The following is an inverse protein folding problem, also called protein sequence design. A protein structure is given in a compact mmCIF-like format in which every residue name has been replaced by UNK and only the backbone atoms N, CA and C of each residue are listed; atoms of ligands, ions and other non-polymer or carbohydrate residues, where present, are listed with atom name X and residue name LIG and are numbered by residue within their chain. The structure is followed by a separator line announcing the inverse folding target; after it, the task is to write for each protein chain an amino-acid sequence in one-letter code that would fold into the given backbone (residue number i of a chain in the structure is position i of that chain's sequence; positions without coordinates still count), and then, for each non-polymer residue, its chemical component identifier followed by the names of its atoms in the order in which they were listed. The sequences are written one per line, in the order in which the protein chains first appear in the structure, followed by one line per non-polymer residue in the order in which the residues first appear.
data_IF_357725916965
#
_entry.id   IF_357725916965
#
_cell.length_a   1.000
_cell.length_b   1.000
_cell.length_c   1.000
_cell.angle_alpha   90.00
_cell.angle_beta   90.00
_cell.angle_gamma   90.00
#
_symmetry.space_group_name_H-M   'P 1'
#
loop_
_entity.id
_entity.type
_entity.pdbx_description
1 polymer ?
#
# COMPACT_ATOMS: atom_id res chain seq x y z
N UNK A 1 -59.30 0.12 -28.24
CA UNK A 1 -58.20 -0.78 -27.31
C UNK A 1 -57.03 -0.51 -27.64
N UNK A 2 -56.14 0.66 -26.85
CA UNK A 2 -55.05 1.36 -26.68
C UNK A 2 -53.75 0.26 -25.92
N UNK A 3 -53.07 -0.13 -26.59
CA UNK A 3 -51.60 -0.79 -25.90
C UNK A 3 -50.89 0.04 -25.23
N UNK A 4 -50.80 -0.01 -24.08
CA UNK A 4 -49.68 0.82 -23.27
C UNK A 4 -49.04 -0.62 -23.15
N UNK A 5 -47.13 -0.13 -24.09
CA UNK A 5 -46.13 -0.60 -23.59
C UNK A 5 -45.31 -0.01 -22.67
N UNK A 6 -45.28 -0.84 -21.55
CA UNK A 6 -44.21 -0.95 -20.38
C UNK A 6 -42.71 -0.87 -20.38
N UNK A 7 -42.21 0.14 -20.97
CA UNK A 7 -41.15 -0.26 -21.02
C UNK A 7 -40.09 0.16 -19.38
N UNK A 8 -39.93 -1.11 -19.17
CA UNK A 8 -39.26 -0.79 -17.78
C UNK A 8 -37.72 -0.39 -17.91
N UNK A 9 -37.12 0.42 -17.55
CA UNK A 9 -35.86 0.81 -17.68
C UNK A 9 -34.69 0.58 -16.56
N UNK A 10 -33.97 -0.66 -16.67
CA UNK A 10 -33.24 -1.19 -15.61
C UNK A 10 -31.98 -0.23 -15.78
N UNK A 11 -32.25 0.39 -14.54
CA UNK A 11 -30.69 1.70 -14.32
C UNK A 11 -30.08 0.74 -13.60
N UNK A 12 -29.03 0.02 -14.52
CA UNK A 12 -27.45 -0.67 -13.42
C UNK A 12 -26.78 0.32 -13.00
N UNK A 13 -27.31 0.57 -11.80
CA UNK A 13 -26.21 1.61 -10.84
C UNK A 13 -24.95 0.58 -10.29
N UNK A 14 -24.08 1.56 -11.23
CA UNK A 14 -22.60 0.65 -10.90
C UNK A 14 -22.20 1.67 -9.54
N UNK A 15 -22.54 0.77 -8.68
CA UNK A 15 -22.31 1.24 -6.92
C UNK A 15 -20.54 1.10 -6.90
N UNK A 16 -20.06 2.11 -7.36
CA UNK A 16 -18.42 2.09 -6.79
C UNK A 16 -18.33 2.37 -5.29
N UNK A 17 -17.65 1.15 -4.95
CA UNK A 17 -17.42 1.11 -3.30
C UNK A 17 -15.89 2.15 -3.20
N UNK A 18 -16.58 3.30 -2.97
CA UNK A 18 -15.80 4.16 -1.90
C UNK A 18 -15.76 3.74 -1.18
N UNK A 19 -14.40 2.79 -0.56
CA UNK A 19 -14.31 2.93 1.34
C UNK A 19 -13.74 4.17 1.28
N UNK A 20 -14.73 4.77 2.00
CA UNK A 20 -14.36 6.22 3.09
C UNK A 20 -13.78 5.30 4.21
N UNK A 21 -11.91 5.65 3.61
CA UNK A 21 -11.60 5.54 4.94
C UNK A 21 -11.17 6.66 5.54
N UNK A 22 -11.60 6.94 6.87
CA UNK A 22 -11.98 7.53 7.71
C UNK A 22 -10.71 8.28 8.64
N UNK A 23 -10.02 8.91 7.58
CA UNK A 23 -8.57 9.45 8.55
C UNK A 23 -8.51 10.60 9.34
N UNK A 24 -8.17 10.57 9.98
CA UNK A 24 -8.44 11.66 11.38
C UNK A 24 -7.65 12.93 10.84
N UNK A 25 -8.23 14.08 10.03
CA UNK A 25 -7.26 14.97 9.45
C UNK A 25 -6.16 15.47 10.50
N UNK A 26 -6.26 15.23 11.52
CA UNK A 26 -4.97 15.04 12.52
C UNK A 26 -3.89 14.37 12.86
N UNK A 27 -4.16 13.25 12.10
CA UNK A 27 -3.06 12.39 12.05
C UNK A 27 -1.87 12.34 11.47
N UNK A 28 -1.13 12.56 12.32
CA UNK A 28 0.48 12.35 11.52
C UNK A 28 1.13 11.42 12.22
N UNK A 29 1.85 10.50 11.33
CA UNK A 29 2.52 9.21 11.10
C UNK A 29 4.44 9.75 12.39
N UNK A 30 4.37 11.25 12.42
CA UNK A 30 5.92 11.22 13.16
C UNK A 30 5.06 11.38 14.60
N UNK A 31 3.69 11.13 15.40
CA UNK A 31 3.47 11.05 16.83
C UNK A 31 3.70 9.28 17.50
N UNK A 32 3.97 8.44 15.73
CA UNK A 32 4.30 7.40 16.23
C UNK A 32 5.72 6.63 15.92
N UNK A 33 6.05 5.71 17.08
CA UNK A 33 6.71 4.72 16.95
C UNK A 33 7.01 4.26 15.85
N UNK A 34 7.58 4.10 14.44
CA UNK A 34 6.93 2.93 13.10
C UNK A 34 8.24 2.35 12.63
N UNK A 35 8.14 0.53 12.97
CA UNK A 35 8.66 -0.16 12.33
C UNK A 35 8.67 -0.33 10.93
N UNK A 36 9.49 -0.44 9.61
CA UNK A 36 9.63 -0.77 8.35
C UNK A 36 9.48 -1.78 8.15
N UNK A 37 8.95 -2.69 7.27
CA UNK A 37 8.77 -3.87 6.61
C UNK A 37 8.48 -3.97 5.09
N UNK A 38 9.49 -4.68 4.22
CA UNK A 38 9.60 -4.78 3.27
C UNK A 38 9.04 -6.28 3.16
N UNK A 39 7.92 -6.88 2.43
CA UNK A 39 7.90 -8.43 1.96
C UNK A 39 8.27 -8.00 0.31
N UNK A 40 9.36 -9.28 -0.11
CA UNK A 40 9.48 -9.39 -1.67
C UNK A 40 8.69 -11.03 -1.46
N UNK A 41 7.70 -10.68 -2.75
CA UNK A 41 6.77 -11.82 -3.16
C UNK A 41 6.86 -11.93 -4.74
N UNK A 42 8.30 -11.21 -4.68
CA UNK A 42 8.80 -11.17 -6.40
C UNK A 42 9.27 -12.56 -6.62
N UNK A 43 9.38 -12.82 -7.97
CA UNK A 43 9.69 -14.52 -8.18
C UNK A 43 10.94 -13.62 -9.59
N UNK A 44 11.51 -14.82 -9.99
CA UNK A 44 13.04 -15.17 -10.97
C UNK A 44 13.87 -13.65 -11.13
N UNK A 45 14.20 -12.81 -9.99
CA UNK A 45 14.50 -12.21 -10.38
C UNK A 45 14.15 -10.72 -10.87
N UNK A 46 13.07 -10.42 -10.48
CA UNK A 46 11.91 -9.34 -10.93
C UNK A 46 12.45 -7.90 -9.91
N UNK A 47 12.52 -8.12 -8.61
CA UNK A 47 12.93 -7.47 -7.57
C UNK A 47 14.18 -8.24 -6.57
N UNK A 48 15.44 -7.27 -6.53
CA UNK A 48 17.00 -7.84 -6.17
C UNK A 48 17.58 -6.81 -5.09
N UNK A 49 16.92 -5.39 -5.17
CA UNK A 49 17.17 -4.40 -4.51
C UNK A 49 16.58 -4.33 -3.07
N UNK A 50 16.33 -5.30 -2.38
CA UNK A 50 15.13 -4.99 -1.14
C UNK A 50 16.19 -4.42 -0.23
N UNK A 51 17.09 -4.45 0.13
CA UNK A 51 17.80 -3.65 1.43
C UNK A 51 18.07 -2.38 1.16
N UNK A 52 18.44 -2.23 -0.57
CA UNK A 52 18.49 -1.03 -1.04
C UNK A 52 16.61 0.38 -0.45
N UNK A 53 15.71 -0.65 -1.12
CA UNK A 53 14.16 -0.16 -1.09
C UNK A 53 14.00 0.36 0.33
N UNK A 54 14.68 -0.74 1.57
CA UNK A 54 13.76 -0.96 2.52
C UNK A 54 15.03 0.78 3.53
N UNK A 55 16.29 0.66 3.02
CA UNK A 55 17.06 1.71 3.71
C UNK A 55 16.72 3.01 2.75
N UNK A 56 15.97 3.20 1.69
CA UNK A 56 15.51 4.58 1.05
C UNK A 56 14.13 4.90 1.70
N UNK A 57 13.38 4.00 2.31
CA UNK A 57 12.02 4.15 3.20
C UNK A 57 12.28 4.87 4.29
N UNK A 58 13.75 4.12 4.92
CA UNK A 58 14.10 4.60 6.36
C UNK A 58 14.14 5.54 6.11
N UNK A 59 15.26 6.36 5.08
CA UNK A 59 15.64 7.42 5.24
C UNK A 59 14.79 8.73 4.42
N UNK A 60 14.24 8.46 4.15
CA UNK A 60 12.70 9.36 3.94
C UNK A 60 11.94 9.70 5.01
N UNK A 61 11.57 8.36 5.71
CA UNK A 61 10.77 8.72 6.92
C UNK A 61 11.63 9.15 8.46
N UNK A 62 12.69 9.21 7.84
CA UNK A 62 13.66 10.31 9.26
C UNK A 62 14.29 11.57 8.73
N UNK A 63 13.94 11.98 7.01
CA UNK A 63 14.11 13.73 6.98
C UNK A 63 12.95 14.10 7.33
N UNK A 64 11.94 13.41 7.65
CA UNK A 64 10.69 13.75 7.57
C UNK A 64 10.47 13.85 9.37
N UNK A 65 11.67 13.60 9.92
CA UNK A 65 10.89 13.29 11.68
C UNK A 65 10.18 12.39 11.90
N UNK A 66 10.11 11.17 11.55
CA UNK A 66 9.11 9.53 11.89
C UNK A 66 10.38 9.08 12.94
N UNK A 67 9.46 8.51 13.57
CA UNK A 67 10.52 7.67 15.45
C UNK A 67 10.64 6.32 14.77
N UNK A 68 11.82 5.77 13.82
CA UNK A 68 11.69 4.95 13.40
C UNK A 68 12.51 3.87 14.55
N UNK A 69 11.65 2.64 14.61
CA UNK A 69 12.25 1.45 15.53
C UNK A 69 12.61 -0.20 14.79
N UNK A 70 13.90 -0.42 15.21
CA UNK A 70 14.26 -1.78 15.11
C UNK A 70 13.71 -3.37 14.76
N UNK A 71 13.03 -3.01 16.15
CA UNK A 71 12.05 -3.87 16.51
C UNK A 71 10.13 -4.04 16.55
N UNK A 72 9.85 -4.64 15.41
CA UNK A 72 8.33 -4.48 15.35
C UNK A 72 7.23 -5.05 17.07
N UNK A 73 7.84 -5.42 17.91
CA UNK A 73 7.42 -5.32 19.03
C UNK A 73 7.58 -3.64 20.33
N UNK A 74 7.84 -2.87 19.54
CA UNK A 74 8.12 -2.01 20.09
C UNK A 74 7.96 -0.86 19.14
N UNK A 75 6.77 -1.29 18.04
CA UNK A 75 6.51 -0.28 17.38
C UNK A 75 4.72 0.07 18.15
N UNK A 76 4.10 1.00 17.35
CA UNK A 76 2.83 1.58 17.38
C UNK A 76 2.15 1.57 16.36
N UNK A 77 3.09 1.66 15.02
CA UNK A 77 2.62 1.18 13.38
C UNK A 77 3.72 0.56 13.04
N UNK A 78 3.39 0.08 11.74
CA UNK A 78 4.44 -1.00 10.81
C UNK A 78 3.34 -0.45 9.36
N UNK A 79 4.57 -0.03 9.16
CA UNK A 79 4.75 0.38 7.41
C UNK A 79 5.24 -0.74 6.50
N UNK A 80 4.54 -1.64 6.09
CA UNK A 80 4.63 -2.17 4.96
C UNK A 80 4.74 -1.95 3.80
N UNK A 81 5.86 -2.04 3.21
CA UNK A 81 6.19 -2.13 1.65
C UNK A 81 5.89 -3.40 0.71
N UNK A 82 4.85 -3.90 0.30
CA UNK A 82 4.89 -5.37 -0.44
C UNK A 82 5.49 -4.96 -1.84
N UNK A 83 6.01 -6.44 -2.78
CA UNK A 83 5.95 -6.25 -3.67
C UNK A 83 5.80 -7.39 -4.50
N UNK A 84 5.02 -7.70 -5.24
CA UNK A 84 4.60 -8.89 -5.91
C UNK A 84 4.86 -9.08 -7.27
N UNK A 85 5.53 -9.62 -8.05
CA UNK A 85 6.22 -9.67 -9.20
C UNK A 85 6.63 -11.28 -9.87
N UNK A 86 6.39 -11.43 -11.28
CA UNK A 86 6.91 -12.63 -12.07
C UNK A 86 7.23 -11.92 -12.92
N UNK A 87 8.27 -13.11 -13.77
CA UNK A 87 9.19 -12.76 -15.02
C UNK A 87 7.95 -13.69 -16.30
N UNK A 88 7.92 -13.50 -17.47
CA UNK A 88 7.18 -14.20 -17.92
C UNK A 88 7.96 -14.78 -19.20
N UNK A 89 7.43 -15.48 -20.01
CA UNK A 89 8.74 -16.47 -20.84
C UNK A 89 9.23 -15.49 -22.49
N UNK A 90 8.75 -13.81 -22.00
CA UNK A 90 9.44 -12.95 -22.88
C UNK A 90 10.92 -11.62 -22.02
N UNK A 91 10.63 -12.35 -21.21
CA UNK A 91 11.72 -11.40 -20.22
C UNK A 91 11.40 -10.30 -19.22
N UNK A 92 9.94 -9.91 -19.41
CA UNK A 92 9.44 -8.87 -18.58
C UNK A 92 9.25 -9.13 -17.68
N UNK A 93 9.05 -8.49 -16.30
CA UNK A 93 8.53 -8.96 -15.22
C UNK A 93 7.12 -7.54 -15.19
N UNK A 94 6.24 -8.44 -14.56
CA UNK A 94 5.16 -8.19 -14.61
C UNK A 94 4.77 -8.14 -12.93
N UNK A 95 3.77 -7.58 -12.47
CA UNK A 95 3.48 -7.15 -11.11
C UNK A 95 2.59 -6.12 -10.12
N UNK A 96 2.85 -6.02 -9.28
CA UNK A 96 2.13 -4.71 -8.49
C UNK A 96 3.06 -4.14 -7.20
N UNK A 97 3.08 -3.27 -6.54
CA UNK A 97 3.38 -2.63 -5.02
C UNK A 97 2.30 -2.44 -4.32
N UNK A 98 2.69 -2.59 -3.32
CA UNK A 98 1.22 -1.61 -1.85
C UNK A 98 2.36 -1.21 -1.00
N UNK A 99 1.87 -0.02 -0.33
CA UNK A 99 1.96 0.61 0.88
C UNK A 99 1.17 0.44 1.69
N UNK A 100 1.09 -0.23 3.08
CA UNK A 100 0.74 -0.19 4.20
C UNK A 100 0.82 0.08 5.32
N UNK A 101 -0.43 1.06 5.66
CA UNK A 101 0.33 1.13 7.21
C UNK A 101 -0.38 0.92 8.39
N UNK A 102 -0.08 0.09 8.84
CA UNK A 102 -0.80 -1.05 10.30
C UNK A 102 -0.49 -0.58 11.42
N UNK A 103 -1.84 -0.84 12.56
CA UNK A 103 -1.20 -0.95 13.50
C UNK A 103 -2.02 -1.98 14.54
N UNK A 104 -2.02 -2.67 15.68
CA UNK A 104 -2.74 -3.51 16.60
C UNK A 104 -4.03 -2.49 17.21
N UNK A 105 -5.13 -2.49 16.97
CA UNK A 105 -6.15 -1.65 17.58
C UNK A 105 -7.05 -2.48 18.52
N UNK A 106 -7.16 -2.09 19.48
CA UNK A 106 -8.19 -2.89 20.69
C UNK A 106 -10.10 -2.15 20.17
N UNK A 107 -10.61 -3.29 20.32
CA UNK A 107 -11.91 -3.41 19.70
C UNK A 107 -13.05 -3.87 20.83
N UNK A 108 -13.01 -3.20 22.25
CA UNK A 108 -13.46 -3.70 23.11
C UNK A 108 -12.37 -4.82 24.00
N UNK A 109 -12.69 -5.83 23.92
CA UNK A 109 -11.31 -7.11 24.39
C UNK A 109 -10.58 -7.28 23.15
N UNK A 110 -11.15 -7.41 22.06
CA UNK A 110 -10.14 -7.73 20.82
C UNK A 110 -9.07 -7.17 20.44
N UNK A 111 -8.33 -7.84 20.19
CA UNK A 111 -6.91 -6.72 19.55
C UNK A 111 -7.36 -7.21 18.05
N UNK A 112 -7.55 -6.12 17.11
CA UNK A 112 -7.36 -6.19 15.42
C UNK A 112 -6.46 -5.81 14.62
N UNK A 113 -6.33 -6.08 13.43
CA UNK A 113 -5.23 -5.41 12.80
C UNK A 113 -5.56 -4.34 12.07
N UNK A 114 -5.81 -2.72 12.22
CA UNK A 114 -6.28 -1.74 11.84
C UNK A 114 -5.50 -1.02 10.26
N UNK A 115 -5.74 -0.91 9.36
CA UNK A 115 -5.34 -0.50 8.20
C UNK A 115 -5.72 0.93 7.78
N UNK A 116 -4.57 1.97 8.17
CA UNK A 116 -4.68 3.53 8.51
C UNK A 116 -4.32 4.19 7.11
N UNK A 117 -3.66 3.44 5.98
CA UNK A 117 -3.44 4.24 4.76
C UNK A 117 -3.06 2.71 4.09
N UNK A 118 -3.19 3.01 3.07
CA UNK A 118 -3.26 2.06 1.68
C UNK A 118 -3.03 2.72 0.22
N UNK A 119 -1.90 2.28 -0.21
CA UNK A 119 -2.07 2.60 -1.78
C UNK A 119 -1.43 1.33 -2.39
N UNK A 120 -2.00 0.86 -3.82
CA UNK A 120 -1.26 -0.18 -4.86
C UNK A 120 -1.21 0.42 -5.87
N UNK A 121 -0.38 -0.32 -6.49
CA UNK A 121 -0.36 0.00 -7.70
C UNK A 121 -1.39 -0.99 -8.75
N UNK A 122 -1.93 -0.45 -10.16
CA UNK A 122 -2.81 -1.67 -10.72
C UNK A 122 -1.27 -2.20 -11.99
N UNK A 123 -1.17 -3.27 -12.44
CA UNK A 123 -0.34 -4.16 -12.98
C UNK A 123 0.71 -3.34 -13.93
N UNK A 124 1.89 -3.45 -13.33
CA UNK A 124 2.84 -2.98 -13.69
C UNK A 124 3.67 -3.66 -14.42
N UNK A 125 4.32 -3.33 -16.05
CA UNK A 125 5.39 -3.87 -16.57
C UNK A 125 6.58 -3.19 -16.68
N UNK A 126 7.15 -3.89 -16.61
CA UNK A 126 8.81 -3.26 -16.22
C UNK A 126 9.52 -4.66 -16.52
N UNK A 127 11.56 -3.95 -16.95
CA UNK A 127 12.28 -5.35 -17.39
C UNK A 127 12.80 -5.93 -15.93
N UNK A 128 13.09 -4.75 -14.69
CA UNK A 128 12.97 -4.87 -13.12
C UNK A 128 12.21 -4.03 -12.20
N UNK A 129 12.04 -4.69 -11.12
CA UNK A 129 11.64 -3.45 -10.42
C UNK A 129 11.83 -2.87 -9.80
N UNK A 130 13.39 -2.86 -9.63
CA UNK A 130 14.07 -1.56 -8.72
C UNK A 130 14.04 -0.34 -8.88
N UNK A 131 14.20 0.54 -10.07
CA UNK A 131 13.57 1.57 -10.10
C UNK A 131 12.96 1.68 -9.93
N UNK A 132 11.44 1.09 -10.71
CA UNK A 132 10.08 1.34 -10.54
C UNK A 132 9.79 1.33 -9.05
N UNK A 133 10.37 0.19 -7.96
CA UNK A 133 9.76 0.50 -6.77
C UNK A 133 10.27 1.54 -6.03
N UNK A 134 11.28 2.48 -6.63
CA UNK A 134 11.87 3.46 -5.36
C UNK A 134 11.54 4.70 -5.96
N UNK A 135 10.82 4.64 -7.37
CA UNK A 135 10.09 5.47 -7.94
C UNK A 135 8.85 5.87 -7.56
N UNK A 136 8.42 4.39 -7.51
CA UNK A 136 6.84 4.81 -7.06
C UNK A 136 6.91 5.11 -5.27
N UNK A 137 7.54 4.72 -4.43
CA UNK A 137 8.03 5.42 -3.17
C UNK A 137 7.80 6.35 -2.77
N UNK A 138 9.01 7.23 -3.82
CA UNK A 138 9.02 8.38 -3.94
C UNK A 138 7.98 9.54 -3.97
N UNK A 139 7.08 8.91 -5.07
CA UNK A 139 5.63 10.05 -5.24
C UNK A 139 4.82 9.19 -4.54
N UNK A 140 5.00 8.33 -3.40
CA UNK A 140 3.92 7.84 -2.59
C UNK A 140 4.09 7.78 -0.95
N UNK A 141 5.68 7.69 -0.63
CA UNK A 141 5.42 8.16 0.61
C UNK A 141 5.34 9.63 1.34
N UNK A 142 5.40 10.69 0.65
CA UNK A 142 4.93 12.15 0.74
C UNK A 142 3.73 11.77 1.17
N UNK A 143 2.57 11.12 0.69
CA UNK A 143 1.41 10.96 1.27
C UNK A 143 1.18 10.81 2.87
N UNK A 144 1.90 10.18 3.39
CA UNK A 144 1.94 9.54 5.18
C UNK A 144 1.95 10.45 5.80
N UNK A 145 2.18 12.00 5.42
CA UNK A 145 2.39 12.75 6.51
C UNK A 145 1.59 13.89 6.90
#
# INVERSE_FOLDING_TARGET
MRKFSLILAFIVGTASSTSAQYVDPNFSIKDFKVFVQVIDKAKQGCWTNISETRSYIQNKLSEDNVQLVGDQSKTDLTLNFELLAQRTGHGWCYGNMSLKLTANVMLGEYMILGTFYQKNTVDIKSQHFNNSALKWLDKNLPDLK
#
